data_IF_401331962439
#
_entry.id   IF_401331962439
#
_cell.length_a   1.000
_cell.length_b   1.000
_cell.length_c   1.000
_cell.angle_alpha   90.00
_cell.angle_beta   90.00
_cell.angle_gamma   90.00
#
_symmetry.space_group_name_H-M   'P 1'
#
loop_
_entity.id
_entity.type
_entity.pdbx_description
1 polymer ?
#
# COMPACT_ATOMS: atom_id res chain seq x y z
N UNK A 1 21.68 1.78 2.59
CA UNK A 1 19.63 1.50 3.46
C UNK A 1 19.24 2.69 2.69
N UNK A 2 17.86 2.76 2.85
CA UNK A 2 16.85 3.38 2.87
C UNK A 2 16.26 3.64 4.54
N UNK A 3 16.06 4.65 4.64
CA UNK A 3 14.85 5.07 5.91
C UNK A 3 13.94 6.31 5.96
N UNK A 4 12.89 5.22 6.42
CA UNK A 4 11.62 6.36 6.66
C UNK A 4 10.99 6.66 7.81
N UNK A 5 11.93 8.14 8.12
CA UNK A 5 11.24 8.98 9.61
C UNK A 5 10.07 8.57 10.01
N UNK A 6 9.43 7.27 9.83
CA UNK A 6 7.83 6.78 10.57
C UNK A 6 7.81 5.72 11.55
N UNK A 7 7.19 5.50 11.96
CA UNK A 7 7.18 4.33 13.37
C UNK A 7 7.15 3.19 12.27
N UNK A 8 7.54 2.43 12.84
CA UNK A 8 7.79 0.93 12.78
C UNK A 8 6.24 0.04 12.33
N UNK A 9 6.05 -0.46 11.42
CA UNK A 9 4.80 -1.22 10.85
C UNK A 9 5.14 -1.94 9.65
N UNK A 10 4.43 -3.57 9.48
CA UNK A 10 5.37 -4.33 8.89
C UNK A 10 4.17 -4.30 7.72
N UNK A 11 3.53 -3.99 7.41
CA UNK A 11 2.73 -3.40 5.98
C UNK A 11 3.56 -2.55 5.13
N UNK A 12 4.31 -1.98 5.64
CA UNK A 12 5.52 -1.50 4.38
C UNK A 12 6.28 -2.23 4.12
N UNK A 13 6.15 -2.40 2.44
CA UNK A 13 6.37 -2.90 1.36
C UNK A 13 8.01 -2.59 0.69
N UNK A 14 9.02 -2.86 0.38
CA UNK A 14 9.95 -2.22 -0.47
C UNK A 14 10.10 -3.51 -1.52
N UNK A 15 10.50 -2.74 -2.43
CA UNK A 15 11.04 -3.46 -3.39
C UNK A 15 11.59 -3.06 -4.58
N UNK A 16 12.39 -3.30 -6.01
CA UNK A 16 12.99 -3.40 -7.36
C UNK A 16 12.58 -3.93 -8.03
N UNK A 17 12.61 -3.46 -9.62
CA UNK A 17 12.40 -4.39 -10.44
C UNK A 17 13.89 -4.03 -10.98
N UNK A 18 14.16 -5.82 -11.37
CA UNK A 18 15.13 -5.86 -12.14
C UNK A 18 15.43 -6.78 -13.22
N UNK A 19 15.78 -6.72 -14.08
CA UNK A 19 15.39 -8.06 -14.88
C UNK A 19 14.03 -8.24 -15.30
N UNK A 20 13.08 -7.45 -15.72
CA UNK A 20 11.71 -7.45 -15.32
C UNK A 20 11.09 -8.81 -14.34
N UNK A 21 11.86 -8.47 -13.21
CA UNK A 21 11.09 -9.65 -11.83
C UNK A 21 11.04 -8.52 -10.81
N UNK A 22 10.24 -8.94 -9.76
CA UNK A 22 9.97 -7.97 -8.50
C UNK A 22 11.08 -8.59 -7.10
N UNK A 23 11.45 -8.08 -7.19
CA UNK A 23 12.82 -8.39 -5.57
C UNK A 23 12.19 -7.42 -5.17
N UNK A 24 11.94 -8.32 -3.71
CA UNK A 24 11.42 -7.82 -2.39
C UNK A 24 12.82 -7.21 -1.71
N UNK A 25 13.08 -5.90 -0.98
CA UNK A 25 13.81 -5.81 -0.43
C UNK A 25 13.62 -6.18 1.26
N UNK A 26 14.44 -6.52 2.01
CA UNK A 26 14.15 -6.56 3.61
C UNK A 26 14.14 -5.60 4.15
N UNK A 27 13.05 -5.95 5.16
CA UNK A 27 12.20 -4.49 5.86
C UNK A 27 12.85 -4.82 6.99
N UNK A 28 13.33 -3.86 7.68
CA UNK A 28 14.28 -4.02 8.84
C UNK A 28 13.14 -2.83 9.94
N UNK A 29 13.60 -2.99 11.28
CA UNK A 29 13.45 -2.09 12.37
C UNK A 29 15.01 -1.13 12.52
N UNK A 30 14.95 0.16 12.27
CA UNK A 30 15.86 0.77 12.29
C UNK A 30 15.90 1.55 13.32
N UNK A 31 16.81 1.68 14.33
CA UNK A 31 17.08 2.57 15.46
C UNK A 31 15.89 2.19 17.04
N UNK A 32 14.97 1.05 16.48
CA UNK A 32 13.87 0.40 17.16
C UNK A 32 12.89 1.00 17.11
N UNK A 33 12.68 1.92 16.40
CA UNK A 33 11.64 2.85 16.10
C UNK A 33 11.41 3.23 14.58
N UNK A 34 12.17 2.76 13.38
CA UNK A 34 11.69 3.60 12.41
C UNK A 34 12.01 2.34 11.06
N UNK A 35 11.00 2.40 9.63
CA UNK A 35 10.78 1.75 8.69
C UNK A 35 12.63 1.72 8.22
N UNK A 36 12.70 0.38 7.58
CA UNK A 36 13.95 0.43 7.03
C UNK A 36 14.40 -0.76 5.90
N UNK A 37 14.96 -0.21 5.01
CA UNK A 37 15.08 -1.42 3.72
C UNK A 37 16.41 -1.44 3.51
N UNK A 38 16.97 -2.94 3.52
CA UNK A 38 18.45 -3.07 2.84
C UNK A 38 18.51 -3.13 1.47
N UNK A 39 18.97 -2.14 0.93
CA UNK A 39 19.41 -2.09 -0.38
C UNK A 39 20.69 -2.84 -0.74
N UNK A 40 20.53 -4.19 -0.97
CA UNK A 40 21.84 -4.68 -1.78
C UNK A 40 22.76 -3.70 -2.96
N UNK A 41 24.34 -3.77 -2.56
CA UNK A 41 24.98 -3.04 -3.41
C UNK A 41 24.81 -3.53 -4.98
N UNK A 42 24.31 -2.19 -5.96
CA UNK A 42 24.11 -3.24 -6.90
C UNK A 42 25.39 -2.55 -7.99
N UNK A 43 26.41 -3.93 -8.77
CA UNK A 43 27.19 -3.78 -9.25
C UNK A 43 27.19 -2.50 -10.49
N UNK A 44 26.25 -2.36 -10.90
CA UNK A 44 26.53 -1.08 -12.39
C UNK A 44 26.56 0.21 -11.57
N UNK A 45 27.82 0.52 -11.50
CA UNK A 45 28.78 2.42 -11.25
C UNK A 45 27.29 3.46 -12.37
N UNK A 46 27.13 2.88 -13.47
CA UNK A 46 26.44 3.10 -14.45
C UNK A 46 25.19 3.88 -14.78
N UNK A 47 23.91 2.92 -13.85
CA UNK A 47 22.55 2.86 -14.05
C UNK A 47 22.17 3.04 -12.28
N UNK A 48 21.27 4.31 -12.34
CA UNK A 48 20.51 4.13 -11.10
C UNK A 48 20.00 3.01 -10.34
N UNK A 49 19.63 2.79 -9.63
CA UNK A 49 18.67 2.26 -9.16
C UNK A 49 17.45 2.31 -8.40
N UNK A 50 16.31 2.31 -8.86
CA UNK A 50 15.06 2.74 -8.53
C UNK A 50 14.71 1.55 -7.08
N UNK A 51 14.09 2.09 -6.08
CA UNK A 51 13.59 1.65 -5.65
C UNK A 51 11.79 1.88 -5.16
N UNK A 52 10.92 0.84 -5.19
CA UNK A 52 9.75 1.46 -5.09
C UNK A 52 9.01 1.28 -3.37
N UNK A 53 8.60 1.62 -2.77
CA UNK A 53 8.26 1.41 -1.15
C UNK A 53 6.82 1.53 -1.41
N UNK A 54 5.95 0.79 -0.52
CA UNK A 54 4.34 0.56 -0.59
C UNK A 54 3.47 0.53 0.50
N UNK A 55 2.87 1.17 1.05
CA UNK A 55 1.89 0.62 2.45
C UNK A 55 1.07 -0.26 1.87
N UNK A 56 0.59 -1.62 2.13
CA UNK A 56 -0.20 -1.74 1.08
C UNK A 56 -1.46 -1.50 1.56
N UNK A 57 -1.47 -1.81 3.41
CA UNK A 57 -2.71 -1.23 4.10
C UNK A 57 -3.78 -0.73 3.74
N UNK A 58 -3.35 0.63 3.41
CA UNK A 58 -4.06 1.84 2.93
C UNK A 58 -4.43 1.27 1.04
N UNK A 59 -4.46 0.47 0.87
CA UNK A 59 -5.16 0.32 -0.83
C UNK A 59 -6.12 -0.59 -0.19
N UNK A 60 -6.13 -1.80 0.91
CA UNK A 60 -7.64 -2.06 1.44
C UNK A 60 -7.97 -1.20 1.96
N UNK A 61 -7.67 -0.22 2.77
CA UNK A 61 -8.69 1.19 3.55
C UNK A 61 -9.12 1.68 2.18
N UNK A 62 -8.45 2.20 1.21
CA UNK A 62 -9.14 2.50 -0.01
C UNK A 62 -10.68 1.68 -0.28
N UNK A 63 -10.15 0.38 -0.89
CA UNK A 63 -10.93 -0.59 -1.16
C UNK A 63 -12.48 -1.13 -0.34
N UNK A 64 -11.86 -0.48 0.67
CA UNK A 64 -13.26 -0.80 2.19
C UNK A 64 -14.14 0.56 2.15
N UNK A 65 -13.45 1.81 1.55
CA UNK A 65 -14.12 2.86 1.44
C UNK A 65 -15.07 2.74 0.15
N UNK A 66 -14.39 2.66 -0.84
CA UNK A 66 -14.85 2.09 -2.24
C UNK A 66 -16.52 1.32 -2.17
N UNK A 67 -16.16 0.21 -1.36
CA UNK A 67 -17.37 -0.80 -0.94
C UNK A 67 -18.40 -0.36 -0.60
N UNK A 68 -17.85 0.62 0.85
CA UNK A 68 -18.88 1.61 1.67
C UNK A 68 -19.96 2.62 1.13
N UNK A 69 -19.07 3.01 0.03
CA UNK A 69 -20.34 3.94 -0.81
C UNK A 69 -20.96 3.51 -1.82
N UNK A 70 -20.59 2.42 -2.44
CA UNK A 70 -21.53 1.46 -2.96
C UNK A 70 -22.65 0.84 -2.86
N UNK A 71 -22.36 0.04 -1.10
CA UNK A 71 -23.56 -0.66 -0.53
C UNK A 71 -24.14 0.86 0.34
N UNK A 72 -23.74 1.73 0.78
CA UNK A 72 -24.44 2.67 0.84
C UNK A 72 -25.31 3.44 -0.06
N UNK A 73 -24.93 3.62 -1.24
CA UNK A 73 -25.61 4.10 -2.38
C UNK A 73 -26.52 2.92 -2.61
N UNK A 74 -26.35 2.24 -3.05
CA UNK A 74 -27.26 0.64 -3.23
C UNK A 74 -28.30 0.81 -1.99
N UNK A 75 -28.23 0.51 -0.69
CA UNK A 75 -29.41 0.71 0.08
C UNK A 75 -29.93 2.16 0.13
N UNK A 76 -29.89 3.16 0.22
CA UNK A 76 -30.25 4.64 0.14
C UNK A 76 -31.59 4.37 -1.33
N UNK A 77 -30.84 4.05 -2.49
CA UNK A 77 -31.65 3.79 -3.69
C UNK A 77 -33.26 2.73 -2.95
N UNK A 78 -32.48 1.58 -2.45
CA UNK A 78 -33.48 0.58 -2.70
C UNK A 78 -34.37 0.49 -1.37
N UNK A 79 -34.16 1.03 -0.41
CA UNK A 79 -35.61 1.76 0.73
C UNK A 79 -36.12 2.99 -0.34
N UNK A 80 -35.58 4.17 -0.89
CA UNK A 80 -36.30 4.76 -1.54
C UNK A 80 -37.44 4.33 -2.70
N UNK A 81 -37.34 3.46 -3.15
CA UNK A 81 -38.29 2.82 -4.35
C UNK A 81 -39.46 2.05 -3.29
N UNK A 82 -39.11 1.51 -2.42
CA UNK A 82 -40.21 0.73 -1.70
C UNK A 82 -40.94 1.70 -0.75
N UNK A 83 -40.59 2.46 -0.55
CA UNK A 83 -41.46 3.73 0.01
C UNK A 83 -42.24 4.72 -0.61
N UNK A 84 -42.02 4.35 -2.01
CA UNK A 84 -42.56 5.15 -2.95
C UNK A 84 -44.16 4.69 -3.20
N UNK A 85 -43.73 3.26 -3.01
CA UNK A 85 -44.87 1.96 -3.86
C UNK A 85 -45.80 1.48 -2.81
N UNK A 86 -45.53 2.39 -1.17
CA UNK A 86 -46.44 2.05 -0.45
C UNK A 86 -46.99 3.59 -0.45
N UNK A 87 -47.19 4.58 -1.01
CA UNK A 87 -48.35 5.38 -0.54
C UNK A 87 -49.34 5.37 -1.78
#
# INVERSE_FOLDING_TARGET
MIQLEQGFEPGWLGFKIEDSRFKFLEHVKVNSWSNGFVVPPTSYILNPTTVYIIFWPQFLEWFGFVALCIVGIGLAFGFGEKRLLSL
#
